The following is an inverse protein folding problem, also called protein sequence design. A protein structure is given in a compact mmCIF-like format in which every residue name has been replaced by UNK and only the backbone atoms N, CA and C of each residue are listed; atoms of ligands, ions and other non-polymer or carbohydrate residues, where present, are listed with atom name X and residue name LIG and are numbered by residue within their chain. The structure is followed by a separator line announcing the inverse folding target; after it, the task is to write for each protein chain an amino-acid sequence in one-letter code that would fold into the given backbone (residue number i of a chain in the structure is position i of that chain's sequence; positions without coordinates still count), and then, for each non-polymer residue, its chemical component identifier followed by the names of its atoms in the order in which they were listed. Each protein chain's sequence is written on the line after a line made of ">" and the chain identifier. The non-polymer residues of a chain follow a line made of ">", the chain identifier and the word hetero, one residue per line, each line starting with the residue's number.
data_IF_834514949194
#
_entry.id   IF_834514949194
#
_cell.length_a   1.000
_cell.length_b   1.000
_cell.length_c   1.000
_cell.angle_alpha   90.00
_cell.angle_beta   90.00
_cell.angle_gamma   90.00
#
_symmetry.space_group_name_H-M   'P 1'
#
loop_
_entity.id
_entity.type
_entity.pdbx_description
1 polymer ?
#
# COMPACT_ATOMS: atom_id res chain seq x y z
N UNK A 1 13.52 64.11 -30.21
CA UNK A 1 13.75 62.60 -30.99
C UNK A 1 13.39 61.64 -29.58
N UNK A 2 13.88 62.15 -28.10
CA UNK A 2 13.84 61.39 -27.20
C UNK A 2 13.27 61.04 -26.78
N UNK A 3 11.50 61.27 -26.60
CA UNK A 3 10.67 61.18 -25.82
C UNK A 3 9.87 59.77 -26.51
N UNK A 4 9.77 60.04 -28.00
CA UNK A 4 9.35 59.22 -29.16
C UNK A 4 9.68 57.82 -28.88
N UNK A 5 11.05 57.72 -28.86
CA UNK A 5 12.03 56.40 -28.80
C UNK A 5 11.65 55.57 -27.48
N UNK A 6 11.60 56.13 -25.84
CA UNK A 6 11.07 55.74 -25.15
C UNK A 6 9.87 55.19 -24.83
N UNK A 7 8.33 55.87 -25.37
CA UNK A 7 7.34 55.15 -25.64
C UNK A 7 6.99 54.77 -26.61
N UNK A 8 7.75 54.34 -27.74
CA UNK A 8 7.88 52.81 -28.72
C UNK A 8 9.03 51.77 -28.05
N UNK A 9 9.74 52.11 -26.87
CA UNK A 9 10.49 50.51 -26.44
C UNK A 9 9.17 50.31 -25.81
N UNK A 10 8.72 51.21 -25.10
CA UNK A 10 7.66 50.42 -23.62
C UNK A 10 6.60 50.32 -24.26
N UNK A 11 6.10 50.42 -25.77
CA UNK A 11 5.05 49.62 -26.31
C UNK A 11 5.67 48.16 -26.64
N UNK A 12 6.45 48.40 -27.18
CA UNK A 12 7.07 47.25 -27.68
C UNK A 12 6.86 46.11 -26.22
N UNK A 13 7.61 46.39 -25.28
CA UNK A 13 8.02 45.59 -23.91
C UNK A 13 6.17 45.04 -23.23
N UNK A 14 5.12 46.04 -23.49
CA UNK A 14 3.94 45.58 -23.17
C UNK A 14 3.35 44.92 -24.38
N UNK A 15 3.95 44.87 -25.98
CA UNK A 15 3.55 44.34 -26.80
C UNK A 15 4.18 42.61 -26.57
N UNK A 16 5.10 42.40 -26.03
CA UNK A 16 5.90 41.72 -25.92
C UNK A 16 5.44 40.27 -24.86
N UNK A 17 4.92 41.53 -23.52
CA UNK A 17 4.20 40.18 -22.66
C UNK A 17 2.45 39.78 -22.90
N UNK A 18 2.19 40.27 -24.06
CA UNK A 18 1.41 39.78 -24.75
C UNK A 18 0.98 38.26 -25.29
N UNK A 19 2.65 38.37 -25.89
CA UNK A 19 2.35 36.96 -26.41
C UNK A 19 2.90 36.06 -25.59
N UNK A 20 3.08 35.64 -23.91
CA UNK A 20 3.42 34.73 -23.31
C UNK A 20 2.37 33.61 -23.84
N UNK A 21 2.84 32.54 -24.25
CA UNK A 21 2.20 31.42 -24.68
C UNK A 21 1.41 30.72 -23.45
N UNK A 22 0.34 30.32 -23.21
CA UNK A 22 -0.02 29.90 -22.50
C UNK A 22 -0.19 28.11 -22.78
N UNK A 23 1.29 27.25 -22.18
CA UNK A 23 0.67 26.10 -22.41
C UNK A 23 -0.23 24.71 -21.61
N UNK A 24 -1.27 24.90 -22.04
CA UNK A 24 -2.04 23.55 -21.08
C UNK A 24 -0.95 22.56 -20.47
N UNK A 25 -0.98 22.58 -18.93
CA UNK A 25 0.11 21.20 -18.68
C UNK A 25 -1.11 20.45 -18.26
N UNK A 26 -1.14 19.44 -18.74
CA UNK A 26 -2.23 18.16 -18.18
C UNK A 26 -1.29 17.36 -16.75
N UNK A 27 -2.21 17.94 -16.15
CA UNK A 27 -1.62 16.99 -14.43
C UNK A 27 -2.06 15.56 -14.48
N UNK A 28 -1.02 14.93 -15.14
CA UNK A 28 -1.34 13.52 -14.67
C UNK A 28 -1.70 12.93 -13.00
N UNK A 29 -2.89 12.12 -13.55
CA UNK A 29 -3.79 12.21 -11.91
C UNK A 29 -2.69 11.39 -11.12
N UNK A 30 -3.34 12.32 -9.80
CA UNK A 30 -2.20 12.02 -8.66
C UNK A 30 -2.32 10.65 -8.56
N UNK A 31 -0.97 10.53 -8.18
CA UNK A 31 -0.95 8.65 -7.43
C UNK A 31 -2.07 8.57 -6.40
N UNK A 32 -3.03 7.32 -6.88
CA UNK A 32 -3.95 6.95 -5.66
C UNK A 32 -2.62 6.67 -4.45
N UNK A 33 -3.41 7.03 -3.45
CA UNK A 33 -2.10 6.61 -2.04
C UNK A 33 -2.75 5.33 -1.58
N UNK A 34 -4.61 5.59 -1.83
CA UNK A 34 -5.09 4.07 -1.34
C UNK A 34 -4.09 2.89 -2.02
N UNK A 35 -4.02 2.02 -0.59
CA UNK A 35 -3.51 0.88 -1.49
C UNK A 35 -4.70 -0.19 -2.18
N UNK A 36 -4.71 -0.89 -2.99
CA UNK A 36 -5.16 -1.93 -3.48
C UNK A 36 -5.87 -2.83 -2.67
N UNK A 37 -7.24 -3.17 -2.38
CA UNK A 37 -8.07 -4.16 -1.72
C UNK A 37 -7.90 -5.83 -1.73
N UNK A 38 -7.39 -6.34 -0.73
CA UNK A 38 -6.47 -7.84 -0.54
C UNK A 38 -7.30 -8.27 -1.34
N UNK A 39 -7.08 -9.50 -2.19
CA UNK A 39 -7.36 -10.58 -3.24
C UNK A 39 -7.58 -12.37 -2.64
N UNK A 40 -8.41 -13.06 -3.18
CA UNK A 40 -7.84 -14.09 -2.95
C UNK A 40 -7.80 -14.77 -4.22
N UNK A 41 -6.85 -15.81 -4.75
CA UNK A 41 -6.79 -16.80 -5.70
C UNK A 41 -7.40 -18.46 -5.49
N UNK A 42 -8.03 -18.45 -6.57
CA UNK A 42 -8.41 -20.21 -6.27
C UNK A 42 -6.50 -21.20 -6.42
N UNK A 43 -6.82 -21.98 -6.15
CA UNK A 43 -5.01 -23.12 -6.40
C UNK A 43 -6.04 -23.92 -7.35
N UNK A 44 -7.04 -23.97 -7.97
CA UNK A 44 -7.48 -24.84 -9.16
C UNK A 44 -8.91 -24.60 -9.35
N UNK A 45 -8.80 -24.24 -10.97
CA UNK A 45 -10.41 -23.58 -11.68
C UNK A 45 -11.65 -24.27 -10.83
N UNK A 46 -12.36 -23.89 -10.52
CA UNK A 46 -13.95 -24.13 -10.13
C UNK A 46 -13.66 -24.83 -8.64
N UNK A 47 -12.62 -24.27 -7.87
CA UNK A 47 -12.60 -23.64 -6.40
C UNK A 47 -13.97 -22.90 -5.75
N UNK A 48 -14.71 -23.30 -4.98
CA UNK A 48 -15.79 -22.53 -4.64
C UNK A 48 -15.50 -21.84 -2.67
N UNK A 49 -15.68 -20.99 -2.91
CA UNK A 49 -15.21 -20.05 -1.53
C UNK A 49 -15.42 -18.58 -1.85
N UNK A 50 -15.90 -17.83 -0.53
CA UNK A 50 -15.87 -16.94 -0.71
C UNK A 50 -14.78 -15.67 0.09
N UNK A 51 -14.59 -14.92 -0.52
CA UNK A 51 -13.45 -13.77 0.06
C UNK A 51 -13.72 -12.47 0.14
N UNK A 52 -14.02 -11.69 1.35
CA UNK A 52 -14.78 -10.41 1.95
C UNK A 52 -13.78 -9.70 2.63
N UNK A 53 -13.51 -8.38 2.31
CA UNK A 53 -12.40 -7.47 2.39
C UNK A 53 -12.80 -6.89 3.90
N UNK A 54 -12.38 -6.83 5.01
CA UNK A 54 -12.15 -6.65 6.22
C UNK A 54 -11.73 -5.19 6.67
N UNK A 55 -12.37 -4.40 7.06
CA UNK A 55 -11.53 -2.89 7.45
C UNK A 55 -11.02 -3.10 9.09
N UNK A 56 -9.78 -2.07 9.07
CA UNK A 56 -8.79 -2.82 10.19
C UNK A 56 -9.84 -2.39 11.72
N UNK A 57 -10.48 -1.90 11.56
CA UNK A 57 -11.78 -1.80 13.20
C UNK A 57 -12.49 -3.04 13.11
N UNK A 58 -13.19 -3.84 11.88
CA UNK A 58 -13.56 -4.88 12.30
C UNK A 58 -12.97 -6.08 12.02
N UNK A 59 -11.55 -6.08 12.31
CA UNK A 59 -10.81 -7.19 12.20
C UNK A 59 -10.22 -7.92 13.76
N UNK A 60 -10.33 -9.42 13.94
CA UNK A 60 -10.37 -9.72 15.08
C UNK A 60 -9.15 -9.58 15.76
N UNK A 61 -8.41 -9.57 16.98
CA UNK A 61 -7.22 -9.32 17.49
C UNK A 61 -7.09 -7.77 17.17
N UNK A 62 -7.19 -6.78 17.14
CA UNK A 62 -6.86 -5.67 17.59
C UNK A 62 -7.02 -5.04 18.21
N UNK A 63 -6.36 -3.92 18.58
CA UNK A 63 -6.16 -2.81 20.04
C UNK A 63 -6.10 -0.95 18.88
N UNK A 64 -6.75 -0.43 20.55
CA UNK A 64 -6.53 0.56 20.12
C UNK A 64 -5.67 1.30 20.79
N UNK A 65 -4.84 1.89 20.39
CA UNK A 65 -3.61 3.23 20.95
C UNK A 65 -3.62 4.23 20.27
N UNK A 66 -4.28 5.13 20.79
CA UNK A 66 -4.09 6.54 20.72
C UNK A 66 -5.01 6.97 19.55
N UNK A 67 -6.48 6.10 18.46
CA UNK A 67 -6.84 6.25 18.17
C UNK A 67 -6.15 5.72 17.04
N UNK A 68 -5.35 4.68 16.63
CA UNK A 68 -4.79 3.94 15.50
C UNK A 68 -5.33 2.25 16.51
N UNK A 69 -5.71 1.52 15.24
CA UNK A 69 -6.16 0.91 15.24
C UNK A 69 -4.38 -0.32 14.99
N UNK A 70 -4.63 -1.30 15.56
CA UNK A 70 -3.16 -2.05 15.93
C UNK A 70 -3.56 -3.35 15.85
N UNK A 71 -2.28 -4.26 15.14
CA UNK A 71 -2.94 -5.58 15.94
C UNK A 71 -2.21 -5.74 17.16
N UNK A 72 -3.31 -7.10 18.32
CA UNK A 72 -2.57 -7.59 18.89
C UNK A 72 -1.37 -8.01 19.28
N UNK A 73 -0.73 -8.06 20.23
CA UNK A 73 0.51 -9.32 20.41
C UNK A 73 2.13 -8.38 19.88
N UNK A 74 1.52 -7.27 18.89
CA UNK A 74 2.94 -6.84 18.87
C UNK A 74 3.01 -5.45 19.82
N UNK A 75 4.18 -5.08 19.54
CA UNK A 75 4.89 -3.94 20.51
C UNK A 75 4.33 -2.63 19.71
N UNK A 76 5.11 -1.72 20.45
CA UNK A 76 4.25 -0.01 19.60
C UNK A 76 5.72 -0.03 18.49
N UNK A 77 5.25 -0.20 17.31
CA UNK A 77 6.15 0.26 15.92
C UNK A 77 7.02 -0.72 15.77
N UNK A 78 6.39 -2.25 15.98
CA UNK A 78 6.55 -3.70 15.65
C UNK A 78 5.88 -4.43 14.22
N UNK A 79 4.58 -3.55 14.50
CA UNK A 79 3.65 -4.08 13.60
C UNK A 79 2.35 -2.96 13.90
N UNK A 80 2.07 -2.82 12.27
CA UNK A 80 0.93 -2.14 11.80
C UNK A 80 0.25 -2.87 10.66
N UNK A 81 -1.25 -2.33 10.43
CA UNK A 81 -2.12 -3.52 9.33
C UNK A 81 -1.57 -2.35 8.15
N UNK A 82 -0.70 -3.14 7.27
CA UNK A 82 -0.81 -2.13 6.20
C UNK A 82 -2.30 -1.92 5.66
N UNK A 83 -2.92 -2.24 5.56
CA UNK A 83 -4.68 -2.03 4.81
C UNK A 83 -5.39 -2.98 5.44
N UNK A 84 -6.63 -3.22 4.68
CA UNK A 84 -7.67 -3.73 4.96
C UNK A 84 -7.37 -5.41 5.26
N UNK A 85 -8.25 -6.50 5.61
CA UNK A 85 -7.86 -7.97 6.11
C UNK A 85 -8.67 -8.79 5.55
N UNK A 86 -8.87 -9.68 5.11
CA UNK A 86 -8.97 -10.51 4.04
C UNK A 86 -9.56 -12.03 4.69
N UNK A 87 -11.02 -12.09 5.01
CA UNK A 87 -11.70 -13.23 5.61
C UNK A 87 -12.01 -14.03 3.76
N UNK A 88 -11.36 -15.19 3.95
CA UNK A 88 -11.63 -16.25 3.39
C UNK A 88 -13.02 -17.61 4.17
N UNK A 89 -13.55 -17.82 3.71
CA UNK A 89 -14.76 -18.64 4.13
C UNK A 89 -15.43 -19.75 2.69
N UNK A 90 -15.86 -20.94 3.20
CA UNK A 90 -17.08 -21.83 2.34
C UNK A 90 -15.66 -22.77 1.78
N UNK A 91 -14.49 -22.82 2.24
CA UNK A 91 -13.07 -23.62 1.40
C UNK A 91 -13.59 -25.42 2.04
N UNK A 92 -14.06 -26.52 1.35
CA UNK A 92 -13.84 -27.99 2.25
C UNK A 92 -13.11 -28.18 2.82
N UNK A 93 -12.65 -28.81 3.90
CA UNK A 93 -11.63 -29.82 3.97
C UNK A 93 -10.15 -29.83 3.15
N UNK A 94 -9.30 -29.38 3.34
CA UNK A 94 -8.09 -29.65 2.51
C UNK A 94 -7.89 -28.95 1.25
N UNK A 95 -8.83 -28.00 0.74
CA UNK A 95 -9.35 -27.04 0.25
C UNK A 95 -8.11 -25.62 0.55
N UNK A 96 -7.54 -25.15 -0.65
CA UNK A 96 -6.32 -24.05 -0.49
C UNK A 96 -6.52 -23.03 -1.14
N UNK A 97 -6.27 -21.84 -0.97
CA UNK A 97 -6.44 -20.98 -1.60
C UNK A 97 -4.96 -20.18 -1.40
N UNK A 98 -4.48 -18.68 -2.62
CA UNK A 98 -3.41 -17.88 -2.68
C UNK A 98 -4.53 -16.69 -1.86
N UNK A 99 -3.63 -16.02 -0.75
CA UNK A 99 -4.32 -14.49 -0.80
C UNK A 99 -3.01 -13.92 -0.94
N UNK A 100 -3.45 -12.31 -1.84
CA UNK A 100 -2.55 -11.43 -1.92
C UNK A 100 -2.94 -10.29 -1.15
N UNK A 101 -2.05 -9.26 -0.73
CA UNK A 101 -2.49 -7.65 -0.68
C UNK A 101 -1.06 -7.24 -1.21
N UNK A 102 -1.27 -6.13 -1.41
CA UNK A 102 -0.97 -4.64 -2.08
C UNK A 102 0.52 -4.37 -0.37
N UNK A 103 1.64 -4.48 -1.40
CA UNK A 103 2.74 -4.19 0.04
C UNK A 103 3.68 -3.12 -1.12
N UNK A 104 3.02 -1.70 -0.93
CA UNK A 104 3.80 -0.71 -2.00
C UNK A 104 5.14 -0.51 -1.07
N UNK A 105 5.35 -0.43 0.20
CA UNK A 105 5.83 -0.11 1.31
C UNK A 105 7.66 -0.85 1.00
N UNK A 106 7.50 -2.67 -0.05
CA UNK A 106 8.61 -2.80 0.68
C UNK A 106 10.25 -2.31 0.24
N UNK A 107 10.03 -1.36 -0.47
CA UNK A 107 11.28 -0.98 -0.79
C UNK A 107 11.55 0.10 0.05
N UNK A 108 10.93 0.21 1.14
CA UNK A 108 11.06 1.98 1.94
C UNK A 108 11.30 1.35 3.53
N UNK A 109 12.28 0.60 3.47
CA UNK A 109 12.57 -0.15 4.92
C UNK A 109 11.47 -0.29 5.98
N UNK A 110 10.26 -1.09 4.90
CA UNK A 110 9.39 -1.54 5.50
C UNK A 110 9.46 -3.07 5.47
N UNK A 111 9.79 -4.15 6.63
CA UNK A 111 9.03 -4.92 5.95
C UNK A 111 7.37 -6.10 6.35
N UNK A 112 7.06 -6.69 5.56
CA UNK A 112 5.84 -7.00 5.63
C UNK A 112 5.84 -8.74 5.40
N UNK A 113 4.61 -8.93 6.17
CA UNK A 113 4.23 -10.73 6.19
C UNK A 113 3.01 -10.57 6.35
N UNK A 114 2.36 -11.78 6.08
CA UNK A 114 1.03 -11.84 5.78
C UNK A 114 0.59 -12.92 7.22
N UNK A 115 -0.05 -12.49 7.77
CA UNK A 115 -0.33 -13.51 8.75
C UNK A 115 -1.91 -13.81 9.05
N UNK A 116 -2.15 -14.94 9.79
CA UNK A 116 -3.82 -15.35 10.19
C UNK A 116 -4.23 -15.01 11.45
N UNK A 117 -5.42 -14.99 12.47
CA UNK A 117 -5.74 -15.40 13.11
C UNK A 117 -6.67 -16.03 13.77
N UNK A 118 -5.96 -16.52 14.96
CA UNK A 118 -6.00 -18.45 15.08
C UNK A 118 -6.95 -18.31 16.00
N UNK A 119 -7.58 -17.07 16.20
CA UNK A 119 -8.26 -17.22 17.93
C UNK A 119 -8.10 -16.79 18.58
N UNK A 120 -6.72 -16.09 19.27
CA UNK A 120 -6.04 -15.67 20.21
C UNK A 120 -4.80 -15.02 19.91
N UNK A 121 -3.90 -15.06 18.58
CA UNK A 121 -3.32 -14.23 18.30
C UNK A 121 -3.01 -14.28 16.55
N UNK A 122 -2.00 -13.37 16.12
CA UNK A 122 -2.06 -13.28 14.98
C UNK A 122 -0.50 -14.02 14.29
N UNK A 123 -0.18 -15.45 13.87
CA UNK A 123 0.74 -16.03 13.22
C UNK A 123 0.79 -15.80 11.85
N UNK A 124 2.17 -15.79 12.17
CA UNK A 124 2.90 -15.49 10.48
C UNK A 124 3.08 -16.43 9.91
N UNK A 125 2.71 -16.43 8.55
CA UNK A 125 2.76 -17.01 7.04
C UNK A 125 4.10 -16.60 6.78
N UNK A 126 4.81 -17.82 5.91
CA UNK A 126 5.39 -17.84 4.76
C UNK A 126 4.71 -16.66 3.76
N UNK A 127 5.55 -15.86 3.56
CA UNK A 127 5.01 -14.94 2.32
C UNK A 127 6.00 -14.47 1.50
N UNK A 128 5.76 -15.03 0.09
CA UNK A 128 6.72 -14.40 -0.75
C UNK A 128 6.36 -12.45 -0.94
N UNK A 129 7.13 -11.75 -1.46
CA UNK A 129 6.86 -10.71 -2.27
C UNK A 129 7.58 -10.78 -3.44
N UNK A 130 7.13 -10.63 -4.50
CA UNK A 130 7.73 -10.17 -5.54
C UNK A 130 7.52 -9.05 -6.67
N UNK A 131 8.63 -8.46 -7.31
CA UNK A 131 8.69 -6.93 -7.59
C UNK A 131 7.84 -7.26 -8.99
N UNK A 132 6.73 -6.02 -9.04
CA UNK A 132 6.07 -6.00 -9.95
C UNK A 132 7.03 -6.40 -11.19
N UNK A 133 6.52 -6.89 -12.07
CA UNK A 133 6.68 -6.44 -13.55
C UNK A 133 6.33 -5.32 -14.50
N UNK A 134 7.51 -4.98 -15.34
CA UNK A 134 7.63 -3.93 -15.87
C UNK A 134 6.27 -2.98 -16.40
N UNK A 135 5.26 -4.20 -16.33
CA UNK A 135 3.90 -3.38 -17.15
C UNK A 135 2.81 -3.86 -15.64
N UNK A 136 3.23 -4.20 -14.21
CA UNK A 136 2.56 -3.66 -12.77
C UNK A 136 3.32 -2.98 -12.12
N UNK A 137 2.42 -2.02 -11.20
CA UNK A 137 1.86 -1.00 -10.57
C UNK A 137 2.20 -1.44 -9.16
N UNK A 138 1.57 -2.48 -9.10
CA UNK A 138 1.56 -3.11 -7.60
C UNK A 138 2.36 -4.42 -7.21
N UNK A 139 3.02 -4.20 -5.92
CA UNK A 139 3.76 -5.57 -5.48
C UNK A 139 2.73 -5.87 -4.69
N UNK A 140 3.14 -7.20 -4.79
CA UNK A 140 1.92 -8.29 -4.41
C UNK A 140 2.85 -9.05 -3.59
N UNK A 141 2.57 -8.93 -1.95
CA UNK A 141 2.64 -9.93 -0.71
C UNK A 141 1.84 -11.14 -0.78
N UNK A 142 1.97 -12.21 -1.01
CA UNK A 142 1.56 -14.06 -1.66
C UNK A 142 1.74 -14.24 -0.79
N UNK A 143 0.56 -15.42 0.46
CA UNK A 143 0.44 -16.59 1.34
C UNK A 143 -0.50 -17.31 -0.08
N UNK A 144 0.32 -18.77 -0.39
CA UNK A 144 -0.38 -19.80 -0.76
C UNK A 144 -0.55 -21.02 0.04
N UNK A 145 -1.48 -22.06 -0.59
CA UNK A 145 -1.75 -23.03 0.75
C UNK A 145 -2.94 -22.92 1.24
N UNK A 146 -3.43 -21.33 1.50
CA UNK A 146 -3.98 -21.35 2.79
C UNK A 146 -5.02 -21.45 2.75
N UNK A 147 -5.86 -22.50 4.04
CA UNK A 147 -7.36 -22.01 4.38
C UNK A 147 -8.33 -21.10 4.69
N UNK A 148 -9.52 -21.94 5.09
CA UNK A 148 -10.45 -20.76 6.03
C UNK A 148 -9.67 -19.56 7.04
N UNK A 149 -10.13 -18.68 6.72
CA UNK A 149 -9.82 -17.57 7.91
C UNK A 149 -9.48 -16.25 8.21
N UNK A 150 -9.26 -15.40 8.64
CA UNK A 150 -8.77 -14.18 8.47
C UNK A 150 -7.47 -13.44 8.23
N UNK A 151 -7.11 -13.34 7.44
CA UNK A 151 -5.61 -12.89 6.82
C UNK A 151 -5.40 -11.38 6.64
N UNK A 152 -4.05 -10.71 7.25
CA UNK A 152 -3.98 -9.24 7.24
C UNK A 152 -2.46 -9.21 6.65
N UNK A 153 -1.72 -8.44 6.02
CA UNK A 153 -0.34 -8.00 6.06
C UNK A 153 -0.48 -6.95 7.23
N UNK A 154 0.76 -7.20 8.23
CA UNK A 154 1.37 -6.49 9.04
C UNK A 154 2.48 -6.49 8.27
N UNK A 155 2.93 -4.69 8.56
CA UNK A 155 4.06 -4.21 7.96
C UNK A 155 4.96 -3.56 9.29
N UNK A 156 6.03 -3.89 9.34
CA UNK A 156 6.87 -2.94 10.52
C UNK A 156 8.02 -2.24 10.18
N UNK A 157 8.65 -0.64 10.44
CA UNK A 157 9.84 -0.48 9.85
C UNK A 157 11.20 -1.17 10.75
N UNK A 158 12.37 -1.05 10.00
CA UNK A 158 13.52 -1.84 10.46
C UNK A 158 13.82 -0.34 11.36
N UNK A 159 13.49 0.90 11.59
CA UNK A 159 14.10 2.19 11.97
C UNK A 159 15.39 2.37 11.22
N UNK A 160 16.05 3.73 11.47
CA UNK A 160 17.31 3.68 11.01
C UNK A 160 18.09 3.30 11.66
N UNK A 161 18.85 2.26 10.85
CA UNK A 161 20.24 0.96 11.12
C UNK A 161 20.91 2.88 12.44
N UNK A 162 21.07 2.10 13.23
CA UNK A 162 22.15 2.87 14.60
C UNK A 162 23.56 2.72 14.45
N UNK A 163 23.87 4.06 13.71
CA UNK A 163 24.92 4.21 13.55
C UNK A 163 25.82 4.39 14.60
N UNK A 164 26.40 2.88 14.89
CA UNK A 164 27.23 3.03 16.14
C UNK A 164 28.30 3.83 15.49
N UNK A 165 28.75 5.40 16.80
CA UNK A 165 29.60 6.11 16.71
C UNK A 165 31.06 5.11 17.41
N UNK A 166 31.45 4.88 16.07
CA UNK A 166 33.07 4.55 16.58
C UNK A 166 33.94 5.57 17.11
N UNK A 167 33.44 5.69 18.98
CA UNK A 167 34.75 6.61 19.47
C UNK A 167 35.95 6.08 19.85
#
# INVERSE_FOLDING_TARGET
>A
MRKSLKVFVASLMVLGLLFVTFGSVFALPAPTTALADPVAVESYAGEKFTAAVVTPPNLPGTMDEGGMIMPVGMGSGEGQFSGNGLKVSGLKDGDTVSVKFDFKYYNHMWKGSIYKWDGTRWVKLATTVVPPAADESITWATASGVGNGTYVLIIGSYGVPKIEHIV
#
